data_IF_866255945596
#
_entry.id   IF_866255945596
#
_cell.length_a   1.000
_cell.length_b   1.000
_cell.length_c   1.000
_cell.angle_alpha   90.00
_cell.angle_beta   90.00
_cell.angle_gamma   90.00
#
_symmetry.space_group_name_H-M   'P 1'
#
loop_
_entity.id
_entity.type
_entity.pdbx_description
1 polymer ?
#
# COMPACT_ATOMS: atom_id res chain seq x y z
N UNK A 1 21.04 31.85 -6.52
CA UNK A 1 20.05 31.18 -5.87
C UNK A 1 20.13 29.57 -6.23
N UNK A 2 20.18 29.08 -5.25
CA UNK A 2 20.17 27.40 -5.56
C UNK A 2 18.57 26.87 -4.55
N UNK A 3 17.80 26.00 -5.31
CA UNK A 3 16.84 25.65 -4.90
C UNK A 3 17.39 24.44 -3.67
N UNK A 4 17.16 24.66 -2.46
CA UNK A 4 17.28 23.16 -2.06
C UNK A 4 16.09 22.26 -2.05
N UNK A 5 16.21 20.84 -2.21
CA UNK A 5 15.57 20.14 -2.41
C UNK A 5 14.32 19.92 -1.46
N UNK A 6 13.04 20.32 -1.18
CA UNK A 6 11.87 19.92 -0.27
C UNK A 6 12.12 18.19 -0.50
N UNK A 7 12.44 17.85 1.11
CA UNK A 7 12.42 16.34 1.32
C UNK A 7 10.87 16.13 1.24
N UNK A 8 10.03 15.70 0.18
CA UNK A 8 8.94 15.16 0.19
C UNK A 8 8.96 13.62 0.97
N UNK A 9 8.39 13.77 1.87
CA UNK A 9 8.16 12.57 2.73
C UNK A 9 7.34 11.82 1.75
N UNK A 10 7.69 10.77 0.93
CA UNK A 10 6.97 10.17 0.07
C UNK A 10 6.38 9.29 0.67
N UNK A 11 5.00 9.28 -0.31
CA UNK A 11 4.18 8.55 0.68
C UNK A 11 4.28 7.28 0.79
N UNK A 12 4.58 6.69 2.22
CA UNK A 12 5.25 5.19 2.31
C UNK A 12 3.82 4.62 2.45
N UNK A 13 3.55 3.85 0.79
CA UNK A 13 2.29 3.28 0.63
C UNK A 13 1.84 2.13 1.68
N UNK A 14 3.63 1.65 2.13
CA UNK A 14 3.10 0.57 3.63
C UNK A 14 3.84 0.87 4.25
N UNK A 15 3.76 0.92 5.71
CA UNK A 15 4.95 0.86 6.70
C UNK A 15 6.31 -0.31 6.27
N UNK A 16 7.34 -0.28 6.74
CA UNK A 16 8.49 -0.97 6.33
C UNK A 16 8.18 -2.08 7.13
N UNK A 17 8.00 -2.76 8.38
CA UNK A 17 7.48 -3.35 9.26
C UNK A 17 6.46 -4.16 9.16
N UNK A 18 5.73 -3.39 8.14
CA UNK A 18 4.29 -4.14 7.33
C UNK A 18 4.82 -5.21 6.31
N UNK A 19 5.69 -4.44 5.68
CA UNK A 19 6.33 -5.32 4.25
C UNK A 19 7.14 -6.73 4.83
N UNK A 20 7.73 -6.36 5.97
CA UNK A 20 8.90 -7.48 6.44
C UNK A 20 7.88 -8.48 6.81
N UNK A 21 6.86 -8.45 7.54
CA UNK A 21 5.91 -9.46 8.41
C UNK A 21 4.96 -9.94 7.33
N UNK A 22 4.66 -8.94 6.30
CA UNK A 22 4.20 -9.97 4.96
C UNK A 22 4.98 -11.05 3.96
N UNK A 23 6.16 -10.47 4.18
CA UNK A 23 7.23 -11.28 3.92
C UNK A 23 7.69 -12.21 4.39
N UNK A 24 7.61 -12.32 5.37
CA UNK A 24 8.16 -13.45 6.39
C UNK A 24 6.76 -14.36 6.61
N UNK A 25 5.81 -14.29 6.55
CA UNK A 25 4.27 -15.09 6.33
C UNK A 25 4.58 -15.67 5.06
N UNK A 26 4.69 -14.88 4.07
CA UNK A 26 4.78 -15.73 2.62
C UNK A 26 5.83 -16.88 2.74
N UNK A 27 7.16 -16.64 3.16
CA UNK A 27 8.10 -17.44 3.46
C UNK A 27 7.70 -18.53 3.63
N UNK A 28 6.85 -18.51 5.08
CA UNK A 28 6.18 -19.66 6.03
C UNK A 28 5.03 -20.34 5.38
N UNK A 29 4.53 -19.86 4.21
CA UNK A 29 3.56 -20.44 3.69
C UNK A 29 4.49 -21.10 2.39
N UNK A 30 5.38 -20.84 2.35
CA UNK A 30 5.72 -21.57 1.14
C UNK A 30 5.55 -20.78 -0.02
N UNK A 31 5.08 -19.37 0.07
CA UNK A 31 4.96 -18.72 -1.61
C UNK A 31 5.87 -17.79 -1.93
N UNK A 32 5.95 -17.72 -3.53
CA UNK A 32 7.42 -17.05 -3.71
C UNK A 32 6.77 -14.99 -3.54
N UNK A 33 8.23 -14.47 -3.60
CA UNK A 33 7.50 -13.39 -3.29
C UNK A 33 6.61 -12.72 -4.57
N UNK A 34 7.52 -12.73 -5.41
CA UNK A 34 6.93 -12.68 -7.04
C UNK A 34 6.55 -14.03 -8.22
N UNK A 35 6.28 -13.71 -8.98
CA UNK A 35 5.71 -14.40 -10.27
C UNK A 35 4.11 -15.50 -10.43
N UNK A 36 3.74 -15.90 -10.98
CA UNK A 36 2.61 -16.91 -10.90
C UNK A 36 2.50 -17.43 -9.29
N UNK A 37 1.24 -16.78 -8.93
CA UNK A 37 0.56 -17.65 -7.49
C UNK A 37 1.53 -16.60 -6.33
N UNK A 38 2.61 -15.76 -6.54
CA UNK A 38 3.30 -15.33 -5.72
C UNK A 38 2.57 -13.87 -4.85
N UNK A 39 3.15 -13.60 -3.83
CA UNK A 39 2.50 -12.99 -2.53
C UNK A 39 1.66 -11.49 -3.44
N UNK A 40 2.83 -11.05 -4.55
CA UNK A 40 2.43 -9.25 -4.78
C UNK A 40 1.36 -9.41 -5.78
N UNK A 41 1.56 -10.78 -6.71
CA UNK A 41 0.41 -11.24 -7.41
C UNK A 41 -1.47 -11.61 -6.32
N UNK A 42 -1.47 -11.57 -5.62
CA UNK A 42 -2.47 -12.00 -4.42
C UNK A 42 -2.79 -10.68 -3.65
N UNK A 43 -1.84 -9.66 -3.52
CA UNK A 43 -1.89 -8.87 -3.04
C UNK A 43 -2.89 -7.41 -3.89
N UNK A 44 -2.20 -7.83 -5.67
CA UNK A 44 -2.89 -6.88 -6.62
C UNK A 44 -4.28 -7.42 -7.07
N UNK A 45 -4.48 -8.66 -7.13
CA UNK A 45 -5.40 -9.17 -6.80
C UNK A 45 -6.55 -8.88 -6.24
N UNK A 46 -6.46 -8.96 -4.94
CA UNK A 46 -7.26 -9.11 -4.18
C UNK A 46 -6.96 -7.06 -3.89
N UNK A 47 -6.38 -6.38 -4.33
CA UNK A 47 -6.57 -4.11 -4.16
C UNK A 47 -7.51 -4.49 -5.27
N UNK A 48 -7.45 -4.91 -6.64
CA UNK A 48 -7.85 -4.99 -7.57
C UNK A 48 -9.64 -5.60 -7.43
N UNK A 49 -9.78 -6.53 -6.91
CA UNK A 49 -11.34 -6.89 -6.41
C UNK A 49 -11.73 -5.69 -5.19
N UNK A 50 -10.93 -5.41 -4.26
CA UNK A 50 -11.36 -4.64 -3.24
C UNK A 50 -11.65 -3.31 -3.89
N UNK A 51 -10.85 -3.17 -5.08
CA UNK A 51 -11.21 -1.37 -5.94
C UNK A 51 -12.23 -1.69 -6.77
N UNK A 52 -12.83 -2.58 -7.36
CA UNK A 52 -14.30 -2.90 -7.96
C UNK A 52 -15.44 -3.38 -6.83
N UNK A 53 -15.43 -3.94 -5.54
CA UNK A 53 -16.31 -3.98 -4.66
C UNK A 53 -16.26 -2.74 -3.95
N UNK A 54 -15.32 -2.00 -3.33
CA UNK A 54 -15.10 -0.60 -3.15
C UNK A 54 -15.95 0.47 -3.94
N UNK A 55 -15.98 0.74 -5.24
CA UNK A 55 -16.65 1.53 -5.82
C UNK A 55 -17.93 1.73 -4.83
N UNK A 56 -18.84 0.61 -4.57
CA UNK A 56 -19.73 0.77 -3.53
C UNK A 56 -19.63 0.78 -1.91
N UNK A 57 -18.68 0.58 -1.47
CA UNK A 57 -18.41 1.14 0.01
C UNK A 57 -16.79 2.04 0.07
N UNK A 58 -17.26 3.38 -0.51
CA UNK A 58 -16.73 4.42 0.01
C UNK A 58 -15.68 4.64 1.60
N UNK A 59 -15.11 4.17 2.09
CA UNK A 59 -14.67 4.47 3.12
C UNK A 59 -12.74 4.61 3.60
N UNK A 60 -12.84 5.67 1.82
CA UNK A 60 -11.34 6.48 1.49
C UNK A 60 -12.01 7.81 2.59
N UNK A 61 -11.95 7.62 3.68
CA UNK A 61 -12.20 8.62 4.90
C UNK A 61 -10.82 9.39 4.95
N UNK A 62 -10.93 10.50 3.93
CA UNK A 62 -9.98 11.64 3.56
C UNK A 62 -10.81 12.02 4.62
N UNK A 63 -10.21 12.11 6.02
CA UNK A 63 -10.89 13.53 6.93
C UNK A 63 -9.83 14.54 6.14
N UNK A 64 -10.85 15.49 5.75
CA UNK A 64 -10.31 16.97 5.24
C UNK A 64 -10.32 17.53 6.61
N UNK A 65 -8.54 17.33 6.83
CA UNK A 65 -7.45 18.13 7.72
C UNK A 65 -7.89 19.45 7.36
N UNK A 66 -8.62 20.17 8.20
CA UNK A 66 -9.37 21.48 8.44
C UNK A 66 -7.75 22.28 8.72
N UNK A 67 -7.51 23.32 8.04
CA UNK A 67 -6.73 24.27 8.10
C UNK A 67 -7.27 25.54 7.24
N UNK A 68 -7.75 26.21 7.80
CA UNK A 68 -7.89 27.33 8.39
C UNK A 68 -7.61 28.63 6.78
N UNK A 69 -8.95 29.09 6.26
CA UNK A 69 -8.87 29.91 5.57
C UNK A 69 -10.20 31.03 5.46
#
# INVERSE_FOLDING_TARGET
MAMRPVAGSAPTVADGRFIEELVARAQTEGLQLTGEGGLLRQLTKRFLESALEGGMTDRLGCDRHDVVG
#
